data_IF_494425532787
#
_entry.id   IF_494425532787
#
_cell.length_a   1.000
_cell.length_b   1.000
_cell.length_c   1.000
_cell.angle_alpha   90.00
_cell.angle_beta   90.00
_cell.angle_gamma   90.00
#
_symmetry.space_group_name_H-M   'P 1'
#
loop_
_entity.id
_entity.type
_entity.pdbx_description
1 polymer ?
#
# COMPACT_ATOMS: atom_id res chain seq x y z
N UNK A 1 16.70 4.39 -0.43
CA UNK A 1 16.36 3.38 -1.27
C UNK A 1 15.42 3.19 -1.78
N UNK A 2 14.28 2.74 -3.04
CA UNK A 2 13.23 2.31 -3.21
C UNK A 2 13.88 0.17 -2.61
N UNK A 3 12.86 -0.27 -2.48
CA UNK A 3 12.86 -1.73 -2.30
C UNK A 3 12.14 -2.64 -3.78
N UNK A 4 13.08 -3.75 -3.86
CA UNK A 4 13.30 -4.38 -5.35
C UNK A 4 12.15 -5.50 -5.05
N UNK A 5 12.38 -6.01 -4.26
CA UNK A 5 11.13 -7.18 -3.75
C UNK A 5 10.90 -7.38 -2.25
N UNK A 6 9.80 -8.04 -2.18
CA UNK A 6 8.91 -8.31 -1.00
C UNK A 6 10.24 -8.60 0.45
N UNK A 7 10.98 -9.00 0.43
CA UNK A 7 12.07 -9.41 1.31
C UNK A 7 12.18 -8.10 2.19
N UNK A 8 12.51 -7.53 1.09
CA UNK A 8 13.20 -5.61 1.04
C UNK A 8 12.09 -4.76 1.37
N UNK A 9 11.57 -4.89 1.13
CA UNK A 9 9.95 -4.63 1.68
C UNK A 9 9.74 -4.12 3.19
N UNK A 10 9.34 -5.82 3.08
CA UNK A 10 9.23 -6.27 4.89
C UNK A 10 10.60 -5.81 5.54
N UNK A 11 11.54 -6.15 5.32
CA UNK A 11 12.75 -4.90 5.98
C UNK A 11 12.79 -3.93 6.60
N UNK A 12 12.42 -2.98 5.23
CA UNK A 12 12.40 -1.56 5.69
C UNK A 12 11.13 -1.20 6.07
N UNK A 13 10.33 -1.74 6.20
CA UNK A 13 8.73 -1.45 6.95
C UNK A 13 8.76 -1.95 7.64
N UNK A 14 9.51 -2.92 8.55
CA UNK A 14 10.31 -3.37 9.79
C UNK A 14 10.98 -2.01 10.36
N UNK A 15 11.53 -2.04 9.89
CA UNK A 15 12.59 -0.77 10.19
C UNK A 15 11.66 0.53 10.52
N UNK A 16 10.84 0.52 9.87
CA UNK A 16 10.08 1.93 9.97
C UNK A 16 9.34 2.18 11.10
N UNK A 17 8.30 0.91 11.21
CA UNK A 17 7.51 0.55 12.41
C UNK A 17 8.81 0.45 13.96
N UNK A 18 9.70 0.17 13.77
CA UNK A 18 10.87 0.29 15.06
C UNK A 18 11.34 1.63 15.23
N UNK A 19 11.21 2.69 14.41
CA UNK A 19 11.18 4.15 15.01
C UNK A 19 10.03 4.51 15.45
N UNK A 20 8.58 4.21 15.68
CA UNK A 20 7.48 4.13 16.28
C UNK A 20 6.21 4.27 15.26
N UNK A 21 6.64 4.44 14.57
CA UNK A 21 4.99 4.38 13.59
C UNK A 21 4.51 2.95 14.11
N UNK A 22 3.44 2.77 14.14
CA UNK A 22 2.41 1.86 14.81
C UNK A 22 1.93 1.17 13.01
N UNK A 23 1.82 1.61 11.94
CA UNK A 23 1.39 1.20 10.78
C UNK A 23 2.29 1.69 10.00
N UNK A 24 3.07 0.95 9.05
CA UNK A 24 3.53 1.62 7.99
C UNK A 24 2.63 0.29 6.06
N UNK A 25 2.07 1.30 4.89
CA UNK A 25 1.71 1.23 3.75
C UNK A 25 2.95 0.86 3.10
N UNK A 26 3.45 0.17 2.45
CA UNK A 26 4.08 0.22 1.26
C UNK A 26 3.59 -0.20 -0.09
N UNK A 27 3.81 0.84 -0.96
CA UNK A 27 3.11 0.86 -2.10
C UNK A 27 4.09 0.20 -3.16
N UNK A 28 2.80 -0.34 -3.81
CA UNK A 28 3.22 -1.67 -5.11
C UNK A 28 4.00 -0.84 -6.67
N UNK A 29 3.77 1.21 -6.88
CA UNK A 29 4.08 1.84 -7.66
C UNK A 29 5.66 1.65 -8.40
N UNK A 30 6.45 1.11 -7.68
CA UNK A 30 7.89 1.09 -7.88
C UNK A 30 8.35 -0.72 -8.43
N UNK A 31 7.38 -1.38 -7.79
CA UNK A 31 7.53 -2.74 -7.77
C UNK A 31 7.90 -3.25 -9.53
N UNK A 32 8.38 -4.15 -10.25
CA UNK A 32 8.43 -4.84 -11.42
C UNK A 32 7.57 -5.73 -11.44
N UNK A 33 7.03 -6.59 -12.31
CA UNK A 33 6.09 -7.34 -12.81
C UNK A 33 4.79 -6.86 -12.86
N UNK A 34 3.64 -8.23 -13.02
CA UNK A 34 2.58 -7.83 -13.47
C UNK A 34 1.50 -7.93 -12.77
N UNK A 35 1.92 -7.08 -11.20
CA UNK A 35 1.52 -7.33 -10.47
C UNK A 35 1.73 -5.65 -9.85
N UNK A 36 0.75 -5.14 -9.27
CA UNK A 36 0.76 -3.65 -7.93
C UNK A 36 0.54 -4.23 -6.91
N UNK A 37 1.16 -4.46 -5.85
CA UNK A 37 0.19 -4.66 -4.25
C UNK A 37 1.02 -3.63 -2.84
N UNK A 38 0.04 -3.55 -2.82
CA UNK A 38 0.65 -2.45 -1.45
C UNK A 38 0.20 -3.93 -0.38
N UNK A 39 1.38 -3.26 0.48
CA UNK A 39 1.71 -4.47 2.12
C UNK A 39 1.40 -3.56 2.71
N UNK A 40 0.56 -3.70 4.20
CA UNK A 40 0.51 -3.46 5.27
C UNK A 40 1.22 -3.93 6.25
N UNK A 41 1.27 -3.38 7.21
CA UNK A 41 2.64 -3.71 7.94
C UNK A 41 2.10 -2.84 9.35
N UNK A 42 1.97 -4.10 10.69
CA UNK A 42 1.78 -3.54 11.83
C UNK A 42 2.87 -4.63 12.83
N UNK A 43 3.16 -3.54 13.91
CA UNK A 43 3.82 -4.66 15.02
C UNK A 43 3.00 -5.68 15.66
N UNK A 44 3.72 -6.69 15.53
CA UNK A 44 3.76 -7.97 16.02
C UNK A 44 2.47 -8.83 15.35
N UNK A 45 2.09 -8.42 13.90
CA UNK A 45 0.92 -8.95 13.01
C UNK A 45 1.58 -9.54 12.14
N UNK A 46 0.78 -10.16 11.17
CA UNK A 46 1.39 -10.57 9.98
C UNK A 46 1.22 -9.61 9.01
N UNK A 47 1.91 -9.29 7.67
CA UNK A 47 1.85 -8.32 6.68
C UNK A 47 0.55 -9.16 5.61
N UNK A 48 -0.27 -7.65 5.49
CA UNK A 48 -1.80 -8.28 4.65
C UNK A 48 -1.13 -7.58 3.16
N UNK A 49 -1.49 -8.37 2.21
CA UNK A 49 -1.37 -7.89 0.79
C UNK A 49 -2.69 -7.85 0.44
N UNK A 50 -2.66 -6.18 -0.42
CA UNK A 50 -3.52 -5.57 -1.76
C UNK A 50 -2.82 -6.02 -2.79
N UNK A 51 -3.42 -6.67 -3.60
CA UNK A 51 -3.14 -6.67 -5.69
C UNK A 51 -4.11 -6.51 -6.47
N UNK A 52 -3.80 -5.64 -7.30
CA UNK A 52 -4.05 -6.02 -8.62
C UNK A 52 -3.07 -5.67 -9.84
N UNK A 53 -3.83 -6.08 -10.72
CA UNK A 53 -3.32 -6.43 -12.27
C UNK A 53 -2.02 -5.25 -12.21
N UNK A 54 -1.24 -5.01 -12.92
CA UNK A 54 -0.17 -3.76 -13.18
C UNK A 54 -0.57 -3.20 -14.43
N UNK A 55 -1.50 -2.06 -14.67
CA UNK A 55 -2.04 -1.43 -15.79
C UNK A 55 -0.49 -0.70 -16.64
N UNK A 56 -1.02 -0.59 -17.78
CA UNK A 56 0.62 -0.15 -19.06
C UNK A 56 0.17 1.23 -18.65
N UNK A 57 1.61 1.92 -18.61
CA UNK A 57 1.30 3.35 -18.41
C UNK A 57 1.80 3.85 -16.93
N UNK A 58 2.10 5.35 -16.95
CA UNK A 58 2.83 5.56 -15.10
C UNK A 58 1.66 6.97 -15.64
N UNK A 59 1.20 7.19 -14.58
CA UNK A 59 0.81 8.34 -14.02
C UNK A 59 0.98 8.52 -12.35
N UNK A 60 1.22 10.26 -12.53
CA UNK A 60 1.88 10.76 -11.19
C UNK A 60 0.54 11.09 -10.02
N UNK A 61 1.12 11.20 -9.42
CA UNK A 61 -0.33 11.29 -8.24
C UNK A 61 -0.98 9.89 -7.81
N UNK A 62 -0.56 8.99 -8.21
CA UNK A 62 -1.53 7.61 -7.86
C UNK A 62 -1.28 7.59 -6.36
N UNK A 63 -0.01 7.51 -5.71
CA UNK A 63 0.25 7.75 -4.22
C UNK A 63 -0.95 8.54 -3.27
N UNK A 64 -0.75 9.78 -3.65
CA UNK A 64 -1.80 10.74 -3.18
C UNK A 64 -3.29 10.52 -2.96
N UNK A 65 -3.77 9.90 -4.56
CA UNK A 65 -4.69 9.63 -4.79
C UNK A 65 -4.99 8.13 -3.76
N UNK A 66 -4.43 7.41 -3.48
CA UNK A 66 -4.68 6.25 -2.79
C UNK A 66 -4.70 7.15 -1.39
N UNK A 67 -3.74 7.61 -0.93
CA UNK A 67 -3.66 8.02 0.48
C UNK A 67 -5.16 9.06 0.96
N UNK A 68 -5.61 9.66 -0.26
CA UNK A 68 -6.89 10.22 0.30
C UNK A 68 -7.99 8.71 0.07
N UNK A 69 -8.08 8.38 -0.60
CA UNK A 69 -8.96 7.60 -0.49
C UNK A 69 -9.38 6.91 0.85
N UNK A 70 -7.90 6.06 0.84
CA UNK A 70 -7.48 5.81 2.90
C UNK A 70 -8.36 6.26 3.67
N UNK A 71 -8.07 7.83 3.80
CA UNK A 71 -8.81 8.84 4.64
C UNK A 71 -9.79 8.77 4.69
N UNK A 72 -10.47 8.83 3.49
CA UNK A 72 -11.85 8.77 3.40
C UNK A 72 -12.63 8.13 3.62
N UNK A 73 -12.24 6.64 3.62
CA UNK A 73 -12.73 5.06 3.62
C UNK A 73 -12.63 5.26 5.75
N UNK A 74 -11.66 5.44 6.06
CA UNK A 74 -10.83 5.83 7.92
C UNK A 74 -12.25 6.76 8.41
N UNK A 75 -12.01 7.88 7.36
CA UNK A 75 -13.28 8.73 8.07
C UNK A 75 -14.09 7.99 8.14
N UNK A 76 -15.39 7.68 7.65
CA UNK A 76 -16.37 7.24 7.13
C UNK A 76 -16.54 5.78 8.60
N UNK A 77 -15.44 5.71 9.85
CA UNK A 77 -15.44 4.71 10.39
C UNK A 77 -15.07 3.13 9.87
N UNK A 78 -14.52 2.78 8.79
CA UNK A 78 -14.45 1.33 8.04
C UNK A 78 -12.74 1.23 8.63
N UNK A 79 -12.47 0.10 8.48
CA UNK A 79 -11.60 -0.56 8.91
C UNK A 79 -10.41 -0.34 8.45
N UNK A 80 -8.77 -0.39 8.64
CA UNK A 80 -7.57 0.00 8.10
C UNK A 80 -7.79 -1.11 6.70
N UNK A 81 -7.80 -2.02 6.92
CA UNK A 81 -7.84 -3.25 5.95
C UNK A 81 -8.77 -2.86 4.63
N UNK A 82 -10.11 -3.01 5.31
CA UNK A 82 -11.24 -2.49 4.44
C UNK A 82 -11.00 -0.94 3.87
N UNK A 83 -10.25 0.00 4.22
CA UNK A 83 -10.04 1.18 3.58
C UNK A 83 -8.63 0.81 2.69
N UNK A 84 -7.98 -0.02 3.14
CA UNK A 84 -6.47 -0.11 1.49
C UNK A 84 -7.14 -0.76 1.03
N UNK A 85 -7.88 -1.70 1.02
CA UNK A 85 -8.68 -2.20 0.09
C UNK A 85 -9.36 -1.70 -1.22
N UNK A 86 -10.35 -0.75 -0.56
CA UNK A 86 -11.33 0.06 -1.68
C UNK A 86 -10.67 1.13 -2.14
N UNK A 87 -9.49 1.35 -1.52
CA UNK A 87 -8.74 2.29 -1.56
C UNK A 87 -7.78 2.10 -3.30
N UNK A 88 -7.19 0.84 -2.88
CA UNK A 88 -6.35 0.26 -4.33
C UNK A 88 -7.62 0.04 -4.94
N UNK A 89 -8.62 -0.61 -5.03
CA UNK A 89 -9.95 -0.56 -5.86
C UNK A 89 -10.16 0.38 -7.04
N UNK A 90 -10.34 1.47 -6.00
CA UNK A 90 -10.84 2.63 -6.72
C UNK A 90 -9.48 3.35 -7.38
N UNK A 91 -8.32 3.44 -6.81
CA UNK A 91 -7.18 3.98 -7.55
C UNK A 91 -7.03 2.90 -9.01
N UNK A 92 -7.04 1.22 -8.98
CA UNK A 92 -7.12 1.08 -9.92
C UNK A 92 -7.79 1.07 -11.06
N UNK A 93 -9.74 1.30 -10.41
CA UNK A 93 -10.67 1.94 -11.43
C UNK A 93 -10.20 3.07 -12.33
N UNK A 94 -9.35 4.15 -11.70
CA UNK A 94 -9.31 5.35 -12.07
C UNK A 94 -8.20 5.58 -13.33
N UNK A 95 -7.05 4.34 -13.47
CA UNK A 95 -5.90 3.81 -14.29
C UNK A 95 -6.69 3.89 -15.46
#
# INVERSE_FOLDING_TARGET
RPAVDDCEILRQGQGLLATGSQIVLAKGGHATGPRSTEILLRSGQEPISFDAPRLAGSMRGTGCLLACAIAAHLANGRSLEHAVGQAKQFVFAKL
#
